data_IF_173966211555
#
_entry.id   IF_173966211555
#
_cell.length_a   1.000
_cell.length_b   1.000
_cell.length_c   1.000
_cell.angle_alpha   90.00
_cell.angle_beta   90.00
_cell.angle_gamma   90.00
#
_symmetry.space_group_name_H-M   'P 1'
#
loop_
_entity.id
_entity.type
_entity.pdbx_description
1 polymer ?
#
# COMPACT_ATOMS: atom_id res chain seq x y z
N UNK A 1 0.59 -20.95 8.21
CA UNK A 1 2.04 -20.88 9.21
C UNK A 1 2.47 -19.96 9.68
N UNK A 2 2.17 -19.43 10.96
CA UNK A 2 2.33 -17.57 11.32
C UNK A 2 3.99 -17.61 11.17
N UNK A 3 4.54 -17.01 10.24
CA UNK A 3 5.98 -16.76 10.37
C UNK A 3 5.87 -15.45 11.37
N UNK A 4 6.45 -15.87 12.11
CA UNK A 4 6.67 -14.74 13.66
C UNK A 4 7.74 -14.24 13.19
N UNK A 5 7.17 -12.45 13.37
CA UNK A 5 7.99 -11.23 13.04
C UNK A 5 8.83 -10.94 14.41
N UNK A 6 10.26 -10.77 13.67
CA UNK A 6 11.48 -10.84 14.78
C UNK A 6 11.91 -9.54 14.77
N UNK A 7 13.03 -9.33 15.76
CA UNK A 7 13.25 -7.98 16.08
C UNK A 7 14.15 -7.37 14.70
N UNK A 8 14.53 -8.46 14.32
CA UNK A 8 15.70 -8.21 12.83
C UNK A 8 14.78 -7.92 11.84
N UNK A 9 13.50 -8.75 11.97
CA UNK A 9 12.13 -8.04 10.40
C UNK A 9 12.18 -6.52 10.39
N UNK A 10 11.77 -6.44 12.13
CA UNK A 10 11.60 -4.58 12.62
C UNK A 10 12.68 -3.53 12.18
N UNK A 11 13.66 -3.72 12.89
CA UNK A 11 14.64 -3.20 12.07
C UNK A 11 15.08 -3.39 10.70
N UNK A 12 14.68 -3.79 9.85
CA UNK A 12 14.89 -4.10 8.07
C UNK A 12 13.77 -3.32 7.85
N UNK A 13 12.45 -3.73 8.16
CA UNK A 13 11.70 -2.92 7.90
C UNK A 13 11.96 -1.12 8.06
N UNK A 14 11.95 -0.63 9.50
CA UNK A 14 12.02 0.48 9.62
C UNK A 14 13.28 0.88 8.55
N UNK A 15 15.04 0.70 8.50
CA UNK A 15 16.01 0.48 7.71
C UNK A 15 16.18 1.02 6.21
N UNK A 16 14.74 0.17 5.64
CA UNK A 16 14.79 -0.39 4.33
C UNK A 16 13.74 0.55 3.76
N UNK A 17 12.70 0.25 4.36
CA UNK A 17 10.87 0.57 3.63
C UNK A 17 10.29 1.98 4.19
N UNK A 18 10.47 2.39 5.69
CA UNK A 18 10.12 3.29 6.48
C UNK A 18 11.61 4.56 5.97
N UNK A 19 12.52 4.56 5.84
CA UNK A 19 13.82 4.54 5.95
C UNK A 19 13.78 5.80 4.74
N UNK A 20 14.82 7.21 4.73
CA UNK A 20 15.00 7.83 3.66
C UNK A 20 16.44 7.96 3.88
N UNK A 21 17.18 6.70 4.48
CA UNK A 21 18.74 6.62 5.19
C UNK A 21 19.87 5.84 3.61
N UNK A 22 19.05 5.71 2.36
CA UNK A 22 19.90 5.24 1.48
C UNK A 22 21.04 6.63 0.94
N UNK A 23 21.69 6.79 1.75
CA UNK A 23 23.15 7.51 1.65
C UNK A 23 23.56 8.36 0.15
N UNK A 24 22.67 9.02 -0.48
CA UNK A 24 22.73 9.91 -1.40
C UNK A 24 22.21 11.68 -1.17
N UNK A 25 23.05 12.51 -1.45
CA UNK A 25 22.88 14.21 -0.97
C UNK A 25 21.55 14.47 -1.49
N UNK A 26 20.58 13.74 -1.96
CA UNK A 26 18.83 14.04 -2.42
C UNK A 26 18.28 14.42 -1.50
N UNK A 27 17.90 15.57 -0.90
CA UNK A 27 16.95 15.45 -0.49
C UNK A 27 15.40 15.53 -0.81
N UNK A 28 15.35 15.26 -1.87
CA UNK A 28 13.97 14.49 -2.83
C UNK A 28 13.49 13.07 -2.81
N UNK A 29 14.39 12.08 -2.26
CA UNK A 29 14.27 10.63 -1.93
C UNK A 29 12.56 10.75 -0.70
N UNK A 30 11.54 10.22 -1.56
CA UNK A 30 10.49 9.36 -1.03
C UNK A 30 10.76 7.85 -0.61
N UNK A 31 10.53 7.65 0.69
CA UNK A 31 10.90 6.35 1.07
C UNK A 31 9.77 5.49 0.31
N UNK A 32 9.89 3.72 -0.05
CA UNK A 32 9.40 2.82 -0.47
C UNK A 32 8.04 3.25 -0.01
N UNK A 33 7.85 3.47 1.38
CA UNK A 33 6.40 3.25 1.62
C UNK A 33 5.84 4.62 1.12
N UNK A 34 6.50 6.17 0.80
CA UNK A 34 6.18 7.03 0.11
C UNK A 34 5.30 7.01 -1.44
N UNK A 35 6.62 6.30 -1.81
CA UNK A 35 6.47 5.37 -3.27
C UNK A 35 4.82 4.67 -3.45
N UNK A 36 4.97 3.71 -2.85
CA UNK A 36 3.77 3.01 -2.66
C UNK A 36 2.56 3.31 -2.27
N UNK A 37 2.64 4.40 -1.25
CA UNK A 37 1.51 5.90 -1.14
C UNK A 37 0.68 6.43 -2.15
N UNK A 38 2.12 7.41 -3.04
CA UNK A 38 1.70 7.86 -4.25
C UNK A 38 1.39 6.63 -5.09
N UNK A 39 1.35 5.82 -5.56
CA UNK A 39 1.66 4.65 -6.55
C UNK A 39 0.40 4.17 -6.77
N UNK A 40 0.06 3.34 -5.21
CA UNK A 40 -1.02 2.50 -5.20
C UNK A 40 -2.33 3.58 -5.06
N UNK A 41 -2.34 4.70 -4.90
CA UNK A 41 -3.62 5.85 -5.29
C UNK A 41 -4.10 5.80 -6.81
N UNK A 42 -2.29 5.94 -7.23
CA UNK A 42 -2.82 6.42 -8.51
C UNK A 42 -3.57 4.96 -9.57
N UNK A 43 -3.08 3.82 -8.99
CA UNK A 43 -3.35 2.32 -9.46
C UNK A 43 -4.90 2.46 -9.09
N UNK A 44 -5.27 2.79 -7.70
CA UNK A 44 -6.51 2.60 -7.64
C UNK A 44 -7.31 3.55 -8.18
N UNK A 45 -7.19 4.77 -8.88
CA UNK A 45 -8.12 5.63 -9.48
C UNK A 45 -7.91 5.23 -10.88
N UNK A 46 -7.05 4.60 -11.34
CA UNK A 46 -7.08 4.34 -12.99
C UNK A 46 -7.77 3.39 -13.27
N UNK A 47 -8.40 2.72 -12.50
CA UNK A 47 -9.81 1.89 -12.27
C UNK A 47 -11.43 2.70 -12.45
N UNK A 48 -11.24 4.05 -12.74
CA UNK A 48 -12.24 4.67 -13.27
C UNK A 48 -12.47 3.91 -14.70
N UNK A 49 -13.75 3.44 -14.81
CA UNK A 49 -14.43 2.92 -16.03
C UNK A 49 -15.18 4.02 -16.29
N UNK A 50 -15.64 5.33 -15.66
CA UNK A 50 -16.41 6.44 -15.58
C UNK A 50 -15.23 7.38 -15.46
N UNK A 51 -14.89 8.98 -16.23
CA UNK A 51 -14.21 10.00 -15.72
C UNK A 51 -15.15 11.01 -14.91
N UNK A 52 -16.14 10.52 -14.55
CA UNK A 52 -17.29 11.29 -14.05
C UNK A 52 -17.63 11.08 -12.53
N UNK A 53 -17.01 9.99 -12.28
CA UNK A 53 -17.10 9.11 -10.84
C UNK A 53 -16.46 10.07 -9.90
N UNK A 54 -16.14 10.58 -8.77
CA UNK A 54 -15.05 11.42 -8.27
C UNK A 54 -14.35 10.52 -7.34
N UNK A 55 -13.35 9.84 -7.19
CA UNK A 55 -12.16 9.27 -6.94
C UNK A 55 -12.89 8.43 -5.30
N UNK A 56 -13.37 8.95 -4.36
CA UNK A 56 -13.62 8.79 -2.97
C UNK A 56 -15.13 7.92 -3.56
N UNK A 57 -15.71 7.75 -4.54
CA UNK A 57 -17.16 7.14 -4.66
C UNK A 57 -16.42 5.81 -5.50
N UNK A 58 -14.98 5.36 -5.55
CA UNK A 58 -14.54 4.11 -6.21
C UNK A 58 -13.75 3.39 -4.86
N UNK A 59 -14.53 2.59 -5.32
CA UNK A 59 -14.01 1.13 -4.37
C UNK A 59 -12.85 0.84 -4.08
N UNK A 60 -12.05 0.46 -5.17
CA UNK A 60 -10.44 0.56 -5.28
C UNK A 60 -9.60 1.47 -4.35
N UNK A 61 -10.67 2.95 -4.52
CA UNK A 61 -9.70 3.77 -3.64
C UNK A 61 -10.48 4.12 -1.99
N UNK A 62 -11.57 3.50 -1.98
CA UNK A 62 -11.46 3.04 -0.13
C UNK A 62 -10.67 1.93 0.18
N UNK A 63 -10.50 0.93 -0.64
CA UNK A 63 -9.83 0.00 0.11
C UNK A 63 -8.36 0.37 0.17
N UNK A 64 -7.58 0.75 -0.50
CA UNK A 64 -6.62 1.89 -1.10
C UNK A 64 -6.47 2.57 0.34
N UNK A 65 -7.77 3.36 0.89
CA UNK A 65 -7.62 3.96 2.03
C UNK A 65 -7.23 3.37 3.37
N UNK A 66 -8.02 2.13 3.16
CA UNK A 66 -8.13 1.32 4.57
C UNK A 66 -6.64 0.46 4.77
N UNK A 67 -6.18 0.18 3.84
CA UNK A 67 -4.63 -0.34 3.43
C UNK A 67 -3.60 0.33 3.88
N UNK A 68 -3.48 1.43 3.86
CA UNK A 68 -2.85 2.85 4.42
C UNK A 68 -2.96 3.26 5.85
N UNK A 69 -4.16 3.08 6.25
CA UNK A 69 -4.82 3.15 7.87
C UNK A 69 -3.90 2.05 8.52
N UNK A 70 -3.85 0.76 7.76
CA UNK A 70 -3.80 -0.12 8.67
C UNK A 70 -1.96 -0.49 8.18
N UNK A 71 -1.39 0.17 6.84
CA UNK A 71 0.11 0.67 6.86
C UNK A 71 0.61 1.24 7.78
N UNK A 72 -0.06 2.28 8.43
CA UNK A 72 0.09 3.74 9.38
C UNK A 72 0.34 2.87 10.77
N UNK A 73 -0.28 2.04 10.91
CA UNK A 73 -0.33 1.00 12.30
C UNK A 73 0.24 0.29 12.51
N UNK A 74 0.71 0.28 10.86
CA UNK A 74 2.34 -1.25 11.54
C UNK A 74 3.58 -0.53 11.57
N UNK A 75 3.69 0.69 10.94
CA UNK A 75 4.80 1.51 11.16
C UNK A 75 4.52 2.26 12.59
N UNK A 76 3.89 2.45 13.53
CA UNK A 76 3.68 2.91 14.77
C UNK A 76 4.32 1.77 15.53
N UNK A 77 3.60 0.25 15.06
CA UNK A 77 3.74 -0.69 15.68
C UNK A 77 5.30 -1.48 15.88
N UNK A 78 6.15 -1.20 15.02
CA UNK A 78 7.37 -1.53 14.92
C UNK A 78 8.38 -0.75 15.88
N UNK A 79 8.21 0.52 16.38
CA UNK A 79 8.44 1.05 17.80
C UNK A 79 8.10 0.12 18.87
N UNK A 80 7.60 -0.91 19.27
CA UNK A 80 6.60 -1.63 19.92
C UNK A 80 7.89 -3.13 19.97
N UNK A 81 7.08 -4.05 20.45
CA UNK A 81 7.18 -5.53 20.52
C UNK A 81 6.79 -6.12 19.63
N UNK A 82 7.58 -6.85 18.81
CA UNK A 82 6.92 -8.16 18.14
C UNK A 82 6.19 -8.49 17.80
N UNK A 83 5.30 -8.76 18.68
CA UNK A 83 4.15 -9.50 18.70
C UNK A 83 3.24 -8.42 18.37
N UNK A 84 3.21 -7.44 18.55
CA UNK A 84 1.86 -5.85 18.25
C UNK A 84 2.23 -6.20 16.59
N UNK A 85 3.75 -6.23 16.28
CA UNK A 85 3.91 -5.86 14.67
C UNK A 85 3.16 -6.68 14.01
N UNK A 86 3.95 -8.16 14.63
CA UNK A 86 2.67 -9.19 13.49
C UNK A 86 1.54 -9.33 13.57
N UNK A 87 1.03 -8.52 14.80
CA UNK A 87 -0.64 -8.77 14.24
C UNK A 87 -1.10 -7.46 13.52
N UNK A 88 -0.46 -6.40 13.66
CA UNK A 88 -0.64 -5.38 12.35
C UNK A 88 0.29 -5.85 11.06
N UNK A 89 0.94 -6.39 11.02
CA UNK A 89 1.58 -7.13 9.73
C UNK A 89 0.01 -8.25 8.69
N UNK A 90 -0.01 -8.79 10.00
CA UNK A 90 -1.43 -9.19 9.67
C UNK A 90 -2.67 -9.02 8.79
N UNK A 91 -2.94 -7.39 9.54
CA UNK A 91 -4.01 -6.55 9.09
C UNK A 91 -3.48 -5.93 8.18
N UNK A 92 -2.65 -5.42 7.79
CA UNK A 92 -2.30 -4.73 6.84
C UNK A 92 -1.79 -5.70 5.66
N UNK A 93 -1.63 -7.04 5.49
CA UNK A 93 -1.35 -7.99 4.29
C UNK A 93 -2.91 -8.00 4.17
N UNK A 94 -3.90 -8.55 5.07
CA UNK A 94 -5.19 -8.59 4.77
C UNK A 94 -5.83 -7.38 3.75
N UNK A 95 -5.92 -6.23 4.12
CA UNK A 95 -6.29 -5.15 3.55
C UNK A 95 -5.29 -5.01 2.33
N UNK A 96 -4.20 -5.23 2.11
CA UNK A 96 -3.28 -5.44 0.99
C UNK A 96 -3.49 -6.25 -0.31
N UNK A 97 -3.99 -7.91 0.53
CA UNK A 97 -4.66 -8.37 -0.73
C UNK A 97 -6.13 -8.04 -1.42
N UNK A 98 -7.15 -7.46 -0.20
CA UNK A 98 -8.28 -7.11 -0.43
C UNK A 98 -8.12 -5.50 -1.61
N UNK A 99 -7.26 -4.86 -1.60
CA UNK A 99 -7.03 -3.94 -2.75
C UNK A 99 -6.55 -4.36 -3.66
N UNK A 100 -5.33 -5.34 -4.01
CA UNK A 100 -4.89 -6.11 -4.98
C UNK A 100 -6.07 -6.81 -5.75
N UNK A 101 -7.03 -7.25 -4.62
CA UNK A 101 -8.16 -8.26 -5.84
C UNK A 101 -9.41 -7.69 -6.23
N UNK A 102 -9.24 -6.33 -5.62
CA UNK A 102 -10.13 -5.27 -6.43
C UNK A 102 -9.34 -4.69 -8.10
N UNK A 103 -7.81 -4.82 -7.99
CA UNK A 103 -7.30 -4.29 -9.46
C UNK A 103 -7.21 -5.38 -10.15
N UNK A 104 -8.21 -5.33 -10.83
CA UNK A 104 -8.38 -6.28 -11.91
C UNK A 104 -7.84 -5.57 -13.62
N UNK A 105 -7.12 -5.80 -13.85
CA UNK A 105 -6.68 -4.80 -15.26
C UNK A 105 -7.76 -5.47 -16.39
N UNK A 106 -8.60 -4.66 -16.88
CA UNK A 106 -9.63 -4.84 -17.80
C UNK A 106 -8.36 -5.84 -18.89
N UNK A 107 -8.88 -6.52 -19.93
CA UNK A 107 -8.56 -7.29 -20.49
C UNK A 107 -8.39 -6.48 -21.84
N UNK A 108 -6.68 -6.52 -22.40
CA UNK A 108 -6.97 -6.31 -23.91
C UNK A 108 -7.64 -5.98 -24.48
N UNK A 109 -8.56 -4.91 -25.10
CA UNK A 109 -9.18 -4.70 -26.09
C UNK A 109 -10.69 -4.98 -25.51
N UNK A 110 -10.68 -4.79 -24.46
CA UNK A 110 -12.22 -4.79 -23.90
C UNK A 110 -13.38 -3.76 -24.63
N UNK A 111 -14.17 -3.77 -25.32
CA UNK A 111 -15.43 -2.97 -26.07
C UNK A 111 -15.83 -2.12 -25.00
N UNK A 112 -15.49 -2.25 -23.69
CA UNK A 112 -16.19 -1.21 -22.79
C UNK A 112 -15.61 -0.32 -22.25
N UNK A 113 -14.02 -0.41 -22.98
CA UNK A 113 -12.85 0.90 -23.22
C UNK A 113 -12.06 0.85 -24.08
N UNK A 114 -12.95 0.86 -25.43
CA UNK A 114 -12.30 0.81 -26.82
C UNK A 114 -12.87 1.94 -27.10
N UNK A 115 -13.97 2.86 -26.36
CA UNK A 115 -14.59 4.41 -26.82
C UNK A 115 -14.20 5.17 -25.68
N UNK A 116 -12.85 5.58 -25.65
CA UNK A 116 -12.28 7.35 -24.71
C UNK A 116 -11.66 8.13 -26.30
#
# INVERSE_FOLDING_TARGET
>A
MKKSITSGDIKMAKSSFYSTEYETQDKSMSTAYDELKSAGYLLAVAFKIDSKIPPDRIQQVKDWRKLMVEMDKLKESLSGKADKAAVAYDAASAAMNVWLDGVELPPMGDVRYAAA
#
